data_IF_074254839878
#
_entry.id   IF_074254839878
#
_cell.length_a   1.000
_cell.length_b   1.000
_cell.length_c   1.000
_cell.angle_alpha   90.00
_cell.angle_beta   90.00
_cell.angle_gamma   90.00
#
_symmetry.space_group_name_H-M   'P 1'
#
loop_
_entity.id
_entity.type
_entity.pdbx_description
1 polymer ?
#
# COMPACT_ATOMS: atom_id res chain seq x y z
N UNK A 1 3.02 -25.27 -8.04
CA UNK A 1 2.80 -24.21 -8.14
C UNK A 1 2.83 -22.39 -7.55
N UNK A 2 3.66 -22.15 -6.89
CA UNK A 2 3.18 -21.06 -6.01
C UNK A 2 2.39 -19.88 -7.01
N UNK A 3 1.07 -19.64 -6.52
CA UNK A 3 0.54 -19.12 -7.62
C UNK A 3 0.71 -17.40 -7.34
N UNK A 4 1.02 -16.48 -7.83
CA UNK A 4 1.97 -15.26 -7.53
C UNK A 4 -0.17 -14.31 -7.34
N UNK A 5 -0.29 -13.59 -6.70
CA UNK A 5 -1.67 -13.29 -6.29
C UNK A 5 -1.53 -11.49 -6.23
N UNK A 6 -1.81 -11.20 -6.87
CA UNK A 6 -2.98 -9.60 -6.92
C UNK A 6 -4.38 -9.34 -6.08
N UNK A 7 -4.22 -8.62 -5.09
CA UNK A 7 -5.41 -8.35 -4.33
C UNK A 7 -5.25 -6.76 -4.72
N UNK A 8 -6.87 -6.17 -4.99
CA UNK A 8 -7.12 -5.31 -5.24
C UNK A 8 -8.44 -4.65 -4.39
N UNK A 9 -8.34 -3.63 -3.44
CA UNK A 9 -9.28 -2.97 -2.97
C UNK A 9 -9.53 -1.70 -3.00
N UNK A 10 -10.82 -1.29 -3.73
CA UNK A 10 -11.28 0.05 -3.66
C UNK A 10 -11.41 0.86 -2.32
N UNK A 11 -11.10 1.38 -1.41
CA UNK A 11 -11.13 2.71 -0.56
C UNK A 11 -11.90 3.48 -0.57
N UNK A 12 -13.40 3.29 0.14
CA UNK A 12 -14.27 4.52 -0.43
C UNK A 12 -15.19 4.89 1.01
N UNK A 13 -14.92 4.44 2.25
CA UNK A 13 -15.53 4.85 2.83
C UNK A 13 -14.46 4.72 4.52
N UNK A 14 -14.63 5.42 5.66
CA UNK A 14 -13.91 4.90 6.97
C UNK A 14 -14.33 3.48 7.27
N UNK A 15 -14.86 2.82 7.06
CA UNK A 15 -15.08 1.46 6.79
C UNK A 15 -13.95 0.74 6.56
N UNK A 16 -13.89 0.96 5.38
CA UNK A 16 -13.10 0.65 4.88
C UNK A 16 -11.67 0.52 5.55
N UNK A 17 -11.15 1.31 6.59
CA UNK A 17 -10.32 1.37 7.16
C UNK A 17 -9.41 0.49 8.13
N UNK A 18 -11.20 -0.67 8.77
CA UNK A 18 -11.21 -1.63 9.34
C UNK A 18 -10.57 -2.54 8.73
N UNK A 19 -10.64 -2.84 7.44
CA UNK A 19 -10.60 -3.88 6.68
C UNK A 19 -9.25 -4.89 7.00
N UNK A 20 -9.18 -6.19 7.06
CA UNK A 20 -7.58 -6.59 7.44
C UNK A 20 -7.15 -6.86 6.47
N UNK A 21 -5.59 -6.82 6.57
CA UNK A 21 -4.80 -7.10 5.77
C UNK A 21 -3.40 -7.48 6.64
N UNK A 22 -3.19 -8.71 5.50
CA UNK A 22 -2.07 -9.65 5.61
C UNK A 22 -1.51 -9.73 4.53
N UNK A 23 0.12 -8.99 4.62
CA UNK A 23 1.32 -8.81 3.89
C UNK A 23 2.19 -9.55 3.93
N UNK A 24 2.89 -10.47 3.16
CA UNK A 24 4.20 -11.68 3.16
C UNK A 24 5.35 -10.59 3.27
N UNK A 25 6.01 -10.93 3.63
CA UNK A 25 7.25 -10.37 3.34
C UNK A 25 8.12 -10.12 2.14
N UNK A 26 7.51 -10.86 1.05
CA UNK A 26 7.74 -10.49 -0.12
C UNK A 26 6.88 -10.03 -0.91
N UNK A 27 5.97 -9.34 -0.66
CA UNK A 27 4.69 -8.56 -1.60
C UNK A 27 5.18 -7.11 -1.10
N UNK A 28 4.64 -6.48 -2.44
CA UNK A 28 4.33 -5.20 -3.06
C UNK A 28 3.31 -4.38 -2.21
N UNK A 29 2.75 -3.25 -1.50
CA UNK A 29 2.04 -2.72 -1.17
C UNK A 29 2.07 -1.38 -2.64
N UNK A 30 0.91 -1.05 -2.86
CA UNK A 30 0.97 0.10 -3.88
C UNK A 30 -0.32 1.07 -3.85
N UNK A 31 -0.57 1.89 -3.42
CA UNK A 31 -1.40 3.16 -3.46
C UNK A 31 -0.93 4.14 -4.50
N UNK A 32 -2.34 3.87 -5.70
CA UNK A 32 -1.38 4.80 -6.74
C UNK A 32 -1.46 6.26 -6.62
N UNK A 33 -0.93 6.84 -7.22
CA UNK A 33 -0.57 8.28 -6.86
C UNK A 33 -0.42 9.05 -5.33
N UNK A 34 -0.31 7.79 -4.48
CA UNK A 34 0.65 8.28 -3.28
C UNK A 34 2.01 7.67 -3.28
N UNK A 35 2.34 5.94 -3.08
CA UNK A 35 3.89 5.54 -3.15
C UNK A 35 3.14 4.04 -3.02
N UNK A 36 3.97 3.24 -3.06
CA UNK A 36 4.70 2.15 -3.46
C UNK A 36 5.47 1.37 -1.98
N UNK A 37 5.16 0.55 -1.56
CA UNK A 37 6.36 -0.08 -0.76
C UNK A 37 6.68 -1.56 -0.99
N UNK A 38 7.95 -1.42 -1.62
CA UNK A 38 8.14 -2.65 -1.92
C UNK A 38 9.02 -3.44 -0.73
N UNK A 39 9.12 -5.01 -0.89
CA UNK A 39 10.00 -5.74 0.27
C UNK A 39 11.67 -5.66 0.27
N UNK A 40 12.21 -4.83 1.25
CA UNK A 40 13.36 -4.36 1.17
C UNK A 40 14.22 -6.02 1.97
N UNK A 41 15.38 -6.19 2.21
CA UNK A 41 16.68 -7.37 3.10
C UNK A 41 15.84 -7.71 4.42
N UNK A 42 15.30 -6.72 5.15
CA UNK A 42 15.06 -7.27 6.46
C UNK A 42 13.28 -7.48 6.34
N UNK A 43 12.30 -7.33 5.10
CA UNK A 43 10.65 -7.62 5.29
C UNK A 43 10.53 -8.27 6.01
N UNK A 44 9.89 -7.97 6.69
CA UNK A 44 8.70 -8.93 7.84
C UNK A 44 7.44 -8.86 7.14
N UNK A 45 6.60 -10.45 7.19
CA UNK A 45 5.24 -10.62 6.83
C UNK A 45 4.50 -10.04 7.98
N UNK A 46 3.33 -9.12 7.93
CA UNK A 46 2.41 -8.50 9.22
C UNK A 46 1.23 -8.74 8.77
N UNK A 47 0.43 -8.70 9.77
CA UNK A 47 -1.14 -8.92 9.57
C UNK A 47 -1.25 -7.81 10.43
N UNK A 48 -2.14 -6.61 9.90
CA UNK A 48 -2.94 -5.47 10.23
C UNK A 48 -4.22 -5.01 9.67
N UNK A 49 -3.92 -3.87 9.68
CA UNK A 49 -5.59 -3.59 8.93
C UNK A 49 -5.17 -2.00 8.08
N UNK A 50 -6.04 -2.24 7.32
CA UNK A 50 -5.96 -0.44 5.93
C UNK A 50 -5.43 0.23 6.29
N UNK A 51 -5.94 1.17 7.73
CA UNK A 51 -5.75 2.28 8.92
C UNK A 51 -4.08 2.21 8.90
N UNK A 52 -3.15 0.76 9.30
CA UNK A 52 -2.14 0.72 9.75
C UNK A 52 -1.15 0.64 8.58
N UNK A 53 -1.55 0.61 7.74
CA UNK A 53 -0.69 0.44 6.04
C UNK A 53 -0.67 1.71 5.98
N UNK A 54 -1.63 2.27 6.07
CA UNK A 54 -1.92 4.66 5.61
C UNK A 54 -1.28 4.90 6.75
N UNK A 55 -1.36 4.60 8.05
CA UNK A 55 -0.31 5.41 9.16
C UNK A 55 0.88 4.73 8.85
N UNK A 56 1.57 3.87 8.00
CA UNK A 56 3.09 3.40 8.02
C UNK A 56 3.55 4.14 6.46
N UNK A 57 2.75 5.03 5.65
CA UNK A 57 3.14 5.59 4.62
C UNK A 57 3.00 7.09 5.26
N UNK A 58 2.24 7.45 5.91
CA UNK A 58 2.24 8.74 6.60
C UNK A 58 3.41 8.94 7.54
N UNK A 59 3.80 8.34 8.40
CA UNK A 59 4.87 8.42 8.66
C UNK A 59 6.47 8.57 8.35
N UNK A 60 6.52 7.64 6.85
CA UNK A 60 7.41 7.67 5.86
C UNK A 60 7.67 9.20 5.13
N UNK A 61 6.36 9.52 4.75
CA UNK A 61 5.92 10.88 4.11
C UNK A 61 5.87 12.06 5.16
N UNK A 62 6.24 12.17 6.51
CA UNK A 62 6.53 12.97 7.68
C UNK A 62 7.85 13.29 7.55
N UNK A 63 8.56 11.79 7.65
CA UNK A 63 10.22 11.88 7.86
C UNK A 63 10.65 12.45 6.98
N UNK A 64 10.77 12.30 5.46
CA UNK A 64 10.57 13.00 4.38
C UNK A 64 10.79 14.20 4.03
N UNK A 65 9.53 14.93 4.79
CA UNK A 65 9.08 16.10 4.74
C UNK A 65 10.25 16.76 5.77
N UNK A 66 10.42 16.24 7.14
CA UNK A 66 11.75 16.41 7.97
C UNK A 66 12.77 16.74 7.50
N UNK A 67 13.17 16.28 7.11
CA UNK A 67 14.76 15.52 6.18
C UNK A 67 15.00 16.27 5.21
N UNK A 68 14.08 16.80 4.30
CA UNK A 68 13.65 17.51 3.51
C UNK A 68 14.26 19.28 3.68
N UNK A 69 14.94 19.86 2.42
CA UNK A 69 15.56 21.16 3.01
C UNK A 69 15.02 22.24 1.48
N UNK A 70 14.51 21.61 0.59
CA UNK A 70 13.49 21.83 -0.15
C UNK A 70 12.15 22.46 -0.42
N UNK A 71 12.11 24.06 -0.49
CA UNK A 71 10.79 24.24 0.22
C UNK A 71 9.78 23.66 -0.71
N UNK A 72 9.51 23.20 -2.04
CA UNK A 72 8.59 22.72 -2.92
C UNK A 72 8.52 21.37 -2.47
N UNK A 73 9.81 20.77 -2.21
CA UNK A 73 9.37 19.18 -2.15
C UNK A 73 8.80 19.33 -0.68
N UNK A 74 9.11 19.92 0.04
CA UNK A 74 8.53 20.26 1.79
C UNK A 74 6.45 20.36 1.25
N UNK A 75 6.56 21.50 0.48
CA UNK A 75 5.19 21.74 0.39
C UNK A 75 4.36 20.43 -0.21
N UNK A 76 4.72 19.69 -1.26
CA UNK A 76 4.66 18.63 -1.82
C UNK A 76 3.92 17.46 -0.71
N UNK A 77 5.23 17.04 0.00
CA UNK A 77 4.85 16.00 1.22
C UNK A 77 3.96 16.57 2.03
N UNK A 78 3.47 17.76 2.33
CA UNK A 78 2.05 18.66 3.06
C UNK A 78 1.11 18.12 2.36
N UNK A 79 0.83 18.80 0.96
CA UNK A 79 0.03 18.27 0.57
C UNK A 79 -0.68 16.62 0.31
N UNK A 80 0.69 15.84 0.15
CA UNK A 80 0.26 14.26 0.06
C UNK A 80 -0.14 13.76 1.38
N UNK A 81 0.38 14.20 2.92
CA UNK A 81 -0.14 14.05 3.84
C UNK A 81 -1.47 14.70 3.71
N UNK A 82 -1.99 15.39 3.54
CA UNK A 82 -3.41 15.91 3.74
C UNK A 82 -4.12 15.25 2.80
N UNK A 83 -3.82 14.34 1.55
CA UNK A 83 -4.36 13.10 0.96
C UNK A 83 -4.81 12.29 1.95
N UNK A 84 -3.59 11.83 2.50
CA UNK A 84 -3.39 10.66 3.02
C UNK A 84 -4.50 10.36 4.14
N UNK A 85 -4.72 11.82 4.71
CA UNK A 85 -5.69 11.98 6.19
C UNK A 85 -6.68 12.30 5.38
N UNK A 86 -7.15 12.30 4.39
CA UNK A 86 -8.55 12.44 3.71
C UNK A 86 -8.98 11.25 2.99
N UNK A 87 -8.10 10.49 2.88
CA UNK A 87 -8.50 8.97 2.46
C UNK A 87 -9.25 8.39 3.73
N UNK A 88 -8.46 8.41 4.82
CA UNK A 88 -8.18 7.71 5.83
C UNK A 88 -9.66 8.47 6.79
N UNK A 89 -10.08 9.51 6.71
CA UNK A 89 -11.52 9.84 7.08
C UNK A 89 -12.61 10.03 6.18
N UNK A 90 -12.30 8.85 5.09
CA UNK A 90 -13.56 8.47 3.70
C UNK A 90 -14.16 9.54 3.21
N UNK A 91 -13.44 11.33 2.83
CA UNK A 91 -13.39 12.15 2.29
C UNK A 91 -12.95 12.14 1.02
N UNK A 92 -12.25 11.30 0.48
CA UNK A 92 -11.12 10.75 -0.33
C UNK A 92 -11.35 9.74 -0.61
N UNK A 93 -11.46 8.64 -2.25
CA UNK A 93 -11.07 7.56 -2.68
C UNK A 93 -9.96 6.91 -2.72
N UNK A 94 -9.49 5.73 -2.26
CA UNK A 94 -7.97 5.15 -2.15
C UNK A 94 -8.25 4.08 -3.43
N UNK A 95 -6.92 3.44 -3.99
CA UNK A 95 -7.13 2.08 -4.46
C UNK A 95 -5.62 1.34 -3.42
N UNK A 96 -6.13 0.40 -2.77
CA UNK A 96 -4.99 -0.24 -2.50
C UNK A 96 -4.93 -1.28 -3.24
N UNK A 97 -3.36 -1.89 -3.32
CA UNK A 97 -3.44 -3.18 -4.19
C UNK A 97 -2.18 -3.79 -3.46
N UNK A 98 -1.91 -4.91 -3.74
CA UNK A 98 -0.98 -5.80 -2.77
C UNK A 98 -0.82 -6.93 -3.90
N UNK A 99 0.68 -6.76 -4.29
CA UNK A 99 1.33 -7.60 -5.24
C UNK A 99 2.16 -8.85 -4.52
N UNK A 100 1.80 -9.86 -4.25
CA UNK A 100 2.45 -10.64 -4.37
C UNK A 100 3.29 -12.16 -4.55
N UNK A 101 4.25 -11.89 -5.15
CA UNK A 101 5.05 -13.36 -6.01
C UNK A 101 4.88 -14.89 -4.72
N UNK A 102 4.84 -14.70 -4.14
CA UNK A 102 4.68 -15.47 -2.82
C UNK A 102 3.35 -16.33 -2.91
N UNK A 103 2.35 -15.52 -2.97
CA UNK A 103 0.72 -15.85 -2.58
C UNK A 103 0.48 -16.23 -1.63
N UNK A 104 1.20 -15.63 -0.64
CA UNK A 104 0.62 -15.85 0.47
C UNK A 104 0.03 -14.37 1.63
N UNK A 105 -0.18 -12.98 0.92
CA UNK A 105 -0.90 -12.09 1.11
C UNK A 105 -1.86 -12.39 1.32
N UNK A 106 -3.29 -11.12 1.67
CA UNK A 106 -4.23 -11.22 1.56
C UNK A 106 -5.45 -10.19 1.38
N UNK A 107 -6.72 -9.50 1.51
CA UNK A 107 -7.37 -8.84 1.88
C UNK A 107 -8.54 -9.36 2.28
N UNK A 108 -8.65 -9.12 3.32
CA UNK A 108 -10.08 -9.87 4.28
C UNK A 108 -11.22 -8.66 3.89
N UNK A 109 -11.74 -8.83 2.92
CA UNK A 109 -13.00 -8.35 2.90
C UNK A 109 -13.78 -8.73 1.28
N UNK A 110 -15.16 -8.45 1.15
CA UNK A 110 -15.91 -9.18 0.53
C UNK A 110 -15.69 -7.89 -1.04
N UNK A 111 -15.31 -7.00 -0.53
CA UNK A 111 -14.57 -5.85 -2.26
C UNK A 111 -13.57 -6.25 -2.28
N UNK A 112 -12.85 -7.50 -1.74
CA UNK A 112 -11.36 -7.28 -2.23
C UNK A 112 -11.67 -8.18 -3.70
N UNK A 113 -10.99 -7.66 -4.85
CA UNK A 113 -11.00 -8.08 -5.79
C UNK A 113 -9.16 -8.94 -5.38
N UNK A 114 -9.51 -10.73 -5.90
CA UNK A 114 -8.35 -11.24 -6.23
C UNK A 114 -8.00 -11.46 -8.01
N UNK A 115 -6.98 -10.94 -8.26
CA UNK A 115 -6.59 -11.33 -9.57
C UNK A 115 -5.32 -12.53 -9.86
N UNK A 116 -4.92 -12.80 -10.75
CA UNK A 116 -3.78 -13.22 -11.22
C UNK A 116 -2.48 -12.46 -11.62
N UNK A 117 -0.87 -12.42 -10.79
CA UNK A 117 0.11 -11.38 -11.58
C UNK A 117 -0.01 -12.06 -12.52
N UNK A 118 -0.47 -11.72 -13.52
CA UNK A 118 0.36 -11.65 -14.77
C UNK A 118 2.17 -11.56 -15.04
N UNK A 119 2.95 -12.61 -15.07
CA UNK A 119 4.14 -12.35 -14.85
C UNK A 119 4.71 -11.96 -16.60
N UNK A 120 5.00 -10.49 -16.13
CA UNK A 120 6.26 -10.56 -17.42
C UNK A 120 7.41 -11.44 -17.11
N UNK A 121 7.52 -12.30 -18.58
CA UNK A 121 8.81 -13.27 -18.19
C UNK A 121 10.17 -12.67 -17.97
N UNK A 122 11.09 -13.02 -17.06
CA UNK A 122 12.07 -12.28 -17.00
C UNK A 122 13.30 -13.03 -18.34
N UNK A 123 13.64 -11.94 -19.39
CA UNK A 123 14.31 -12.99 -20.23
C UNK A 123 15.65 -13.18 -19.50
N UNK A 124 16.45 -14.51 -18.96
CA UNK A 124 17.81 -14.42 -18.90
C UNK A 124 18.50 -14.43 -19.77
N UNK A 125 19.62 -13.43 -19.88
CA UNK A 125 20.75 -13.30 -20.44
C UNK A 125 22.17 -13.86 -19.75
#
# INVERSE_FOLDING_TARGET
>A
MKQLSKYTLDITTEKDMHIRVVRSSQATVKVPYITSIEPGPGSSGYVTNVEGVFNRIKHQVEVLRETEEENDAKKKAKNLLKKINRIMSGEESAKLIIEDPTGNSAIISEKAVKGKLVGVKKEEE
#
